data_IF_480115379032
#
_entry.id   IF_480115379032
#
_cell.length_a   1.000
_cell.length_b   1.000
_cell.length_c   1.000
_cell.angle_alpha   90.00
_cell.angle_beta   90.00
_cell.angle_gamma   90.00
#
_symmetry.space_group_name_H-M   'P 1'
#
loop_
_entity.id
_entity.type
_entity.pdbx_description
1 polymer ?
#
# COMPACT_ATOMS: atom_id res chain seq x y z
N UNK A 1 -21.89 -31.31 -2.29
CA UNK A 1 -22.12 -31.48 -1.08
C UNK A 1 -21.22 -31.95 -0.09
N UNK A 2 -19.72 -33.41 -0.38
CA UNK A 2 -19.27 -33.65 0.74
C UNK A 2 -17.51 -32.86 0.62
N UNK A 3 -17.78 -32.49 -1.16
CA UNK A 3 -16.46 -31.68 -1.07
C UNK A 3 -16.43 -29.97 -0.33
N UNK A 4 -17.69 -29.56 -0.25
CA UNK A 4 -18.18 -28.32 0.31
C UNK A 4 -17.89 -28.50 2.03
N UNK A 5 -18.46 -29.77 2.84
CA UNK A 5 -18.34 -30.01 4.11
C UNK A 5 -16.72 -29.71 4.05
N UNK A 6 -15.99 -30.70 3.53
CA UNK A 6 -14.19 -30.75 3.99
C UNK A 6 -13.59 -29.81 3.75
N UNK A 7 -14.03 -28.68 2.95
CA UNK A 7 -13.38 -27.18 2.94
C UNK A 7 -14.33 -26.49 3.93
N UNK A 8 -15.38 -26.50 4.49
CA UNK A 8 -15.42 -25.51 5.99
C UNK A 8 -14.85 -26.19 7.19
N UNK A 9 -14.56 -27.67 7.11
CA UNK A 9 -14.40 -27.95 8.24
C UNK A 9 -12.69 -27.80 7.97
N UNK A 10 -12.09 -27.64 7.11
CA UNK A 10 -10.66 -27.12 7.34
C UNK A 10 -10.30 -25.33 7.44
N UNK A 11 -11.69 -24.98 6.87
CA UNK A 11 -11.60 -23.14 7.38
C UNK A 11 -11.89 -23.22 8.98
N UNK A 12 -12.66 -24.02 9.64
CA UNK A 12 -12.61 -23.95 10.66
C UNK A 12 -11.33 -24.42 11.92
N UNK A 13 -10.55 -25.52 11.79
CA UNK A 13 -9.45 -25.57 11.99
C UNK A 13 -8.33 -24.87 11.86
N UNK A 14 -8.73 -24.27 10.58
CA UNK A 14 -7.75 -22.56 10.36
C UNK A 14 -7.88 -21.50 11.48
N UNK A 15 -9.14 -21.14 11.23
CA UNK A 15 -9.45 -20.09 12.18
C UNK A 15 -9.29 -19.98 13.54
N UNK A 16 -9.40 -21.43 13.82
CA UNK A 16 -9.11 -21.59 15.49
C UNK A 16 -7.84 -21.94 15.92
N UNK A 17 -7.00 -21.72 14.76
CA UNK A 17 -5.62 -21.58 14.83
C UNK A 17 -5.14 -20.35 15.19
N UNK A 18 -5.60 -19.75 14.05
CA UNK A 18 -5.35 -18.01 13.75
C UNK A 18 -5.78 -16.84 15.03
N UNK A 19 -6.91 -17.67 15.68
CA UNK A 19 -7.79 -17.19 17.06
C UNK A 19 -7.16 -17.51 18.31
N UNK A 20 -6.11 -18.68 18.13
CA UNK A 20 -5.21 -18.90 19.62
C UNK A 20 -3.86 -18.19 19.36
N UNK A 21 -3.12 -18.09 18.23
CA UNK A 21 -2.19 -17.14 17.40
C UNK A 21 -2.35 -15.66 18.07
N UNK A 22 -3.17 -15.27 17.55
CA UNK A 22 -4.07 -14.02 17.39
C UNK A 22 -4.04 -13.32 19.29
N UNK A 23 -5.01 -14.31 19.66
CA UNK A 23 -5.00 -14.07 21.50
C UNK A 23 -3.55 -14.15 22.01
N UNK A 24 -3.21 -15.33 21.76
CA UNK A 24 -1.09 -15.61 22.38
C UNK A 24 -0.03 -14.28 21.80
N UNK A 25 -0.23 -13.68 20.56
CA UNK A 25 0.95 -12.77 20.49
C UNK A 25 0.26 -11.08 20.24
N UNK A 26 -1.05 -11.29 20.64
CA UNK A 26 -2.02 -9.72 20.13
C UNK A 26 -0.94 -8.27 20.12
N UNK A 27 -0.41 -8.55 20.76
CA UNK A 27 0.50 -6.83 21.37
C UNK A 27 1.95 -6.86 20.36
N UNK A 28 2.44 -8.46 20.27
CA UNK A 28 4.14 -8.89 20.18
C UNK A 28 4.14 -8.75 18.40
N UNK A 29 3.32 -9.52 17.92
CA UNK A 29 3.76 -9.53 16.71
C UNK A 29 2.50 -8.99 15.57
N UNK A 30 2.88 -7.96 14.80
CA UNK A 30 1.82 -7.62 13.82
C UNK A 30 2.20 -8.85 12.35
N UNK A 31 2.84 -9.80 12.42
CA UNK A 31 3.07 -10.76 11.32
C UNK A 31 2.23 -11.70 11.85
N UNK A 32 1.07 -11.80 13.01
CA UNK A 32 0.35 -12.63 12.83
C UNK A 32 -0.93 -12.55 12.98
N UNK A 33 -1.45 -11.27 12.66
CA UNK A 33 -2.57 -10.64 12.04
C UNK A 33 -2.28 -10.59 10.76
N UNK A 34 -1.39 -10.35 10.10
CA UNK A 34 -1.09 -10.21 8.43
C UNK A 34 -1.52 -11.27 7.95
N UNK A 35 -0.96 -12.11 8.29
CA UNK A 35 -1.19 -13.66 8.14
C UNK A 35 -2.56 -13.80 8.23
N UNK A 36 -3.09 -13.96 8.97
CA UNK A 36 -4.55 -14.56 9.36
C UNK A 36 -5.14 -13.38 8.30
N UNK A 37 -4.84 -11.66 8.30
CA UNK A 37 -5.68 -11.45 7.27
C UNK A 37 -5.49 -12.07 5.35
N UNK A 38 -4.35 -12.19 5.27
CA UNK A 38 -3.83 -13.07 4.04
C UNK A 38 -4.59 -14.46 3.53
N UNK A 39 -4.64 -14.83 4.79
CA UNK A 39 -5.74 -16.07 5.29
C UNK A 39 -7.06 -15.51 4.72
N UNK A 40 -7.91 -15.11 5.31
CA UNK A 40 -9.33 -14.85 5.28
C UNK A 40 -9.45 -13.95 4.04
N UNK A 41 -8.67 -12.94 3.15
CA UNK A 41 -8.58 -12.30 2.08
C UNK A 41 -8.93 -13.79 0.78
N UNK A 42 -7.83 -13.97 0.70
CA UNK A 42 -7.29 -15.30 -0.11
C UNK A 42 -8.75 -16.60 0.15
N UNK A 43 -9.47 -16.51 1.22
CA UNK A 43 -10.78 -17.52 0.95
C UNK A 43 -11.79 -16.52 0.99
N UNK A 44 -12.29 -15.23 0.27
CA UNK A 44 -12.86 -14.66 -0.24
C UNK A 44 -13.36 -14.15 1.22
N UNK A 45 -13.30 -13.91 2.21
CA UNK A 45 -13.67 -13.14 3.70
C UNK A 45 -13.26 -11.96 4.12
N UNK A 46 -13.39 -11.05 2.70
CA UNK A 46 -13.09 -9.85 2.97
C UNK A 46 -13.26 -8.72 4.18
N UNK A 47 -15.01 -9.13 4.52
CA UNK A 47 -15.56 -8.60 5.68
C UNK A 47 -15.32 -8.86 7.27
N UNK A 48 -14.72 -10.08 6.94
CA UNK A 48 -13.91 -10.21 8.20
C UNK A 48 -12.53 -10.21 8.49
N UNK A 49 -11.73 -9.97 7.46
CA UNK A 49 -10.52 -9.56 7.13
C UNK A 49 -10.27 -7.66 7.66
N UNK A 50 -11.65 -6.94 7.17
CA UNK A 50 -11.34 -5.68 8.12
C UNK A 50 -11.63 -5.51 8.66
N UNK A 51 -12.79 -6.85 9.73
CA UNK A 51 -12.64 -6.68 11.04
C UNK A 51 -11.76 -6.88 11.81
N UNK A 52 -10.72 -7.49 11.06
CA UNK A 52 -10.04 -8.30 11.90
C UNK A 52 -8.45 -6.64 11.87
N UNK A 53 -8.45 -6.14 11.03
CA UNK A 53 -7.80 -4.67 10.97
C UNK A 53 -8.11 -4.17 12.40
N UNK A 54 -9.33 -3.60 12.32
CA UNK A 54 -9.66 -2.64 13.49
C UNK A 54 -9.49 -3.74 14.66
N UNK A 55 -9.60 -4.89 14.92
CA UNK A 55 -9.08 -5.60 16.37
C UNK A 55 -7.63 -5.24 16.51
N UNK A 56 -7.09 -5.34 15.70
CA UNK A 56 -5.70 -5.41 15.23
C UNK A 56 -4.90 -4.16 15.74
N UNK A 57 -5.69 -3.08 15.31
CA UNK A 57 -5.35 -1.95 16.26
C UNK A 57 -5.58 -1.09 16.86
N UNK A 58 -6.89 -2.29 17.59
CA UNK A 58 -6.79 -2.03 18.98
C UNK A 58 -6.20 -3.01 19.95
N UNK A 59 -5.48 -3.66 19.62
CA UNK A 59 -3.92 -4.27 20.09
C UNK A 59 -2.82 -3.81 20.22
N UNK A 60 -2.53 -3.31 19.12
CA UNK A 60 -0.87 -3.19 18.93
C UNK A 60 -0.36 -1.74 19.10
N UNK A 61 0.75 -1.36 19.40
CA UNK A 61 1.18 -0.05 19.59
C UNK A 61 1.01 0.39 17.99
N UNK A 62 0.55 2.03 18.59
CA UNK A 62 0.37 2.67 17.23
C UNK A 62 1.73 3.16 16.50
N UNK A 63 2.99 2.86 17.00
CA UNK A 63 3.93 2.60 16.10
C UNK A 63 3.91 1.86 14.68
N UNK A 64 3.12 0.46 15.19
CA UNK A 64 2.88 -0.37 14.26
C UNK A 64 1.73 -0.04 13.09
N UNK A 65 0.61 1.33 13.72
CA UNK A 65 -0.35 1.39 12.81
C UNK A 65 -0.12 1.32 11.16
N UNK A 66 0.91 2.42 11.55
CA UNK A 66 1.03 2.99 9.90
C UNK A 66 1.35 1.73 8.82
N UNK A 67 2.36 0.93 9.13
CA UNK A 67 2.66 -0.30 8.53
C UNK A 67 1.84 -1.26 8.23
N UNK A 68 0.77 -1.63 9.63
CA UNK A 68 -0.17 -2.22 9.18
C UNK A 68 -1.45 -1.99 8.76
N UNK A 69 -1.62 -0.83 8.49
CA UNK A 69 -2.92 -0.36 7.47
C UNK A 69 -2.67 -0.29 6.16
N UNK A 70 -0.73 -0.08 6.24
CA UNK A 70 -0.46 0.07 4.46
C UNK A 70 -0.91 -1.52 3.95
N UNK A 71 -0.14 -2.77 4.76
CA UNK A 71 0.20 -3.85 4.59
C UNK A 71 -1.98 -4.29 4.59
N UNK A 72 -2.78 -4.00 5.36
CA UNK A 72 -4.38 -4.27 4.93
C UNK A 72 -4.84 -3.64 3.61
N UNK A 73 -4.00 -2.55 3.43
CA UNK A 73 -4.86 -1.65 2.08
C UNK A 73 -3.88 -2.49 0.87
N UNK A 74 -2.63 -2.95 1.16
CA UNK A 74 -2.36 -3.57 0.16
C UNK A 74 -3.19 -5.01 -0.32
N UNK A 75 -3.69 -5.93 0.88
CA UNK A 75 -4.51 -7.08 0.41
C UNK A 75 -5.57 -6.84 0.34
N UNK A 76 -6.58 -5.21 0.68
CA UNK A 76 -7.95 -5.06 0.29
C UNK A 76 -7.68 -4.71 -1.58
N UNK A 77 -6.17 -4.10 -1.73
CA UNK A 77 -6.63 -3.23 -2.90
C UNK A 77 -6.31 -4.71 -4.07
N UNK A 78 -5.87 -5.99 -4.08
CA UNK A 78 -5.59 -6.56 -4.48
C UNK A 78 -6.16 -7.67 -4.75
N UNK A 79 -6.90 -8.47 -3.71
CA UNK A 79 -7.68 -9.47 -3.30
C UNK A 79 -9.26 -8.63 -2.91
N UNK A 80 -9.42 -8.02 -2.51
CA UNK A 80 -10.61 -7.27 -1.91
C UNK A 80 -11.61 -5.92 -2.77
N UNK A 81 -11.55 -5.21 -2.54
CA UNK A 81 -12.23 -3.86 -2.83
C UNK A 81 -11.05 -2.83 -3.22
N UNK A 82 -10.69 -2.70 -4.33
CA UNK A 82 -9.67 -1.88 -4.94
C UNK A 82 -10.00 -0.48 -4.28
N UNK A 83 -11.49 -0.12 -4.28
CA UNK A 83 -11.37 1.21 -3.78
C UNK A 83 -11.45 1.42 -2.18
N UNK A 84 -11.98 0.53 -1.93
CA UNK A 84 -11.46 0.66 -0.07
C UNK A 84 -9.96 0.91 -0.11
N UNK A 85 -8.81 -0.02 -0.69
CA UNK A 85 -7.77 -0.57 -0.39
C UNK A 85 -6.94 1.09 -0.66
N UNK A 86 -7.60 1.74 -1.76
CA UNK A 86 -7.17 2.97 -2.10
C UNK A 86 -7.73 4.21 -1.04
N UNK A 87 -8.84 3.94 -0.30
CA UNK A 87 -9.11 4.61 0.57
C UNK A 87 -8.51 4.69 1.69
N UNK A 88 -7.43 3.26 2.04
CA UNK A 88 -6.80 3.41 3.19
C UNK A 88 -5.55 4.17 3.23
N UNK A 89 -4.83 3.63 2.12
CA UNK A 89 -3.89 4.18 1.97
C UNK A 89 -3.63 5.81 1.44
N UNK A 90 -4.95 6.33 1.14
CA UNK A 90 -5.33 8.03 1.11
C UNK A 90 -5.69 8.49 2.60
N UNK A 91 -6.11 7.79 3.42
CA UNK A 91 -6.00 8.01 4.79
C UNK A 91 -4.99 7.95 5.24
N UNK A 92 -4.00 7.22 5.51
CA UNK A 92 -2.66 6.89 6.03
C UNK A 92 -1.82 8.12 5.53
N UNK A 93 -1.85 8.35 4.36
CA UNK A 93 -1.26 9.21 3.39
C UNK A 93 -1.56 10.94 3.69
N UNK A 94 -2.90 11.17 4.13
CA UNK A 94 -3.51 12.50 4.66
C UNK A 94 -2.93 12.60 6.29
N UNK A 95 -2.42 11.59 6.61
CA UNK A 95 -2.04 11.60 7.91
C UNK A 95 -0.94 11.90 8.12
N UNK A 96 -0.04 10.83 7.29
CA UNK A 96 1.22 11.13 7.21
C UNK A 96 2.20 10.85 5.70
N UNK A 97 1.84 12.25 5.36
CA UNK A 97 2.45 12.18 3.82
C UNK A 97 4.17 12.35 3.34
N UNK A 98 4.90 12.10 4.41
CA UNK A 98 6.20 11.95 4.10
C UNK A 98 6.73 10.23 4.40
N UNK A 99 5.43 9.71 4.30
CA UNK A 99 5.91 8.21 4.94
C UNK A 99 6.23 7.52 3.20
N UNK A 100 7.40 7.62 2.88
CA UNK A 100 7.77 7.24 1.44
C UNK A 100 7.56 5.70 0.71
N UNK A 101 7.73 4.52 2.09
CA UNK A 101 7.37 3.53 2.04
C UNK A 101 5.83 3.10 1.65
N UNK A 102 5.00 3.74 2.43
CA UNK A 102 3.54 3.64 1.74
C UNK A 102 3.02 4.17 0.28
N UNK A 103 3.89 5.41 0.24
CA UNK A 103 3.78 5.91 -1.45
C UNK A 103 4.50 5.12 -2.43
N UNK A 104 5.51 4.46 -1.96
CA UNK A 104 6.10 3.23 -2.99
C UNK A 104 5.13 2.20 -3.28
N UNK A 105 4.79 1.46 -1.92
CA UNK A 105 3.80 0.06 -1.97
C UNK A 105 2.74 0.86 -3.18
N UNK A 106 1.85 1.84 -2.30
CA UNK A 106 0.42 2.04 -3.28
C UNK A 106 0.88 2.80 -5.06
N UNK A 107 2.10 3.06 -5.23
CA UNK A 107 2.35 3.48 -6.80
C UNK A 107 2.75 1.94 -7.71
N UNK A 108 3.38 1.15 -6.86
CA UNK A 108 3.72 -0.19 -6.92
C UNK A 108 2.02 -0.88 -7.16
N UNK A 109 1.21 -0.76 -6.28
CA UNK A 109 -0.04 -1.48 -6.66
C UNK A 109 -0.92 -0.69 -7.80
N UNK A 110 -1.05 0.61 -8.16
CA UNK A 110 -1.29 1.37 -9.16
C UNK A 110 -0.71 1.20 -10.24
N UNK A 111 0.33 0.93 -10.42
CA UNK A 111 1.48 0.66 -11.85
C UNK A 111 0.57 -0.74 -12.52
N UNK A 112 0.20 -1.63 -11.27
CA UNK A 112 -0.07 -3.02 -11.77
C UNK A 112 -1.96 -3.28 -11.86
N UNK A 113 -2.49 -2.50 -11.23
CA UNK A 113 -3.91 -2.53 -11.48
C UNK A 113 -4.71 -1.24 -11.68
N UNK A 114 -4.13 -0.55 -11.67
CA UNK A 114 -4.93 0.79 -11.82
C UNK A 114 -4.74 1.32 -13.40
N UNK A 115 -5.64 2.14 -13.14
CA UNK A 115 -5.75 3.20 -14.82
C UNK A 115 -4.84 3.84 -14.69
N UNK A 116 -3.94 4.39 -15.85
CA UNK A 116 -2.49 4.94 -16.25
C UNK A 116 -2.81 6.73 -15.51
N UNK A 117 -3.90 7.18 -15.85
CA UNK A 117 -4.14 8.47 -15.37
C UNK A 117 -4.41 8.48 -13.86
N UNK A 118 -5.00 7.65 -13.15
CA UNK A 118 -5.28 7.54 -11.83
C UNK A 118 -3.49 7.33 -11.16
N UNK A 119 -2.53 6.31 -11.78
CA UNK A 119 -1.33 6.31 -11.39
C UNK A 119 -0.47 7.56 -11.22
N UNK A 120 -0.51 8.44 -12.85
CA UNK A 120 -0.49 9.60 -12.77
C UNK A 120 -0.51 10.40 -11.59
N UNK A 121 -1.91 10.59 -11.43
CA UNK A 121 -2.56 11.39 -10.05
C UNK A 121 -1.46 11.07 -9.01
N UNK A 122 -1.35 10.38 -8.43
CA UNK A 122 -0.47 9.39 -7.13
C UNK A 122 0.73 9.89 -7.25
N UNK A 123 1.14 10.01 -8.63
CA UNK A 123 2.99 9.89 -8.69
C UNK A 123 3.27 11.56 -9.01
N UNK A 124 2.14 12.56 -9.67
CA UNK A 124 2.18 13.71 -8.99
C UNK A 124 1.98 14.44 -7.88
N UNK A 125 1.46 13.96 -7.07
CA UNK A 125 0.89 13.94 -5.52
C UNK A 125 2.19 13.98 -4.91
N UNK A 126 3.14 12.74 -4.96
CA UNK A 126 4.11 12.35 -4.40
C UNK A 126 5.73 13.18 -4.63
N UNK A 127 5.19 13.75 -6.15
CA UNK A 127 6.50 14.08 -6.33
C UNK A 127 6.60 15.81 -6.29
N UNK A 128 5.16 16.35 -5.87
CA UNK A 128 4.94 17.39 -5.18
C UNK A 128 5.32 17.64 -4.10
N UNK A 129 5.75 16.59 -3.11
CA UNK A 129 5.73 17.29 -1.59
C UNK A 129 7.12 17.33 -1.70
N UNK A 130 7.23 18.23 -0.19
CA UNK A 130 8.89 18.56 -0.08
C UNK A 130 9.26 17.59 0.71
N UNK A 131 10.22 16.84 -0.01
CA UNK A 131 11.33 15.42 0.11
C UNK A 131 12.29 15.73 -0.35
N UNK A 132 13.29 15.16 0.28
CA UNK A 132 14.25 14.84 -0.39
C UNK A 132 14.85 14.14 -1.39
N UNK A 133 15.48 14.63 -2.45
CA UNK A 133 15.79 14.42 -3.35
C UNK A 133 16.07 12.72 -3.91
N UNK A 134 16.74 12.10 -3.35
CA UNK A 134 17.07 11.41 -2.57
C UNK A 134 15.88 10.12 -2.85
N UNK A 135 14.95 10.76 -2.03
CA UNK A 135 13.40 10.13 -1.64
C UNK A 135 12.53 10.43 -3.11
N UNK A 136 12.63 11.25 -3.72
CA UNK A 136 12.01 12.05 -5.21
C UNK A 136 12.63 10.62 -5.91
N UNK A 137 13.98 10.49 -5.80
CA UNK A 137 14.10 9.74 -7.48
C UNK A 137 13.52 8.55 -7.58
N UNK A 138 13.50 7.71 -6.76
CA UNK A 138 12.64 6.46 -7.45
C UNK A 138 11.29 7.02 -8.05
N UNK A 139 10.57 7.63 -7.27
CA UNK A 139 9.00 8.06 -7.58
C UNK A 139 8.83 8.67 -9.44
N UNK A 140 10.38 9.71 -9.55
CA UNK A 140 10.91 10.03 -11.21
C UNK A 140 10.74 8.90 -11.68
N UNK A 141 11.71 8.12 -11.44
CA UNK A 141 11.95 7.00 -12.32
C UNK A 141 10.49 5.97 -12.35
N UNK A 142 9.80 5.56 -11.67
CA UNK A 142 8.86 5.00 -12.23
C UNK A 142 7.65 5.84 -13.29
N UNK A 143 7.45 6.56 -12.80
CA UNK A 143 6.66 7.92 -13.75
C UNK A 143 7.12 8.07 -15.19
N UNK A 144 8.73 8.16 -15.20
CA UNK A 144 9.47 8.08 -16.62
C UNK A 144 9.11 6.48 -17.26
N UNK A 145 9.47 5.92 -16.16
CA UNK A 145 8.69 4.06 -16.55
C UNK A 145 7.49 3.96 -17.48
N UNK A 146 6.45 4.51 -16.35
CA UNK A 146 4.89 4.48 -16.66
C UNK A 146 4.28 5.24 -18.45
N UNK A 147 5.24 6.55 -18.54
CA UNK A 147 5.06 7.40 -19.91
C UNK A 147 5.87 6.57 -20.95
N UNK A 148 6.81 5.93 -20.40
CA UNK A 148 7.45 5.11 -21.78
C UNK A 148 6.97 3.98 -22.03
N UNK A 149 5.85 3.79 -21.46
CA UNK A 149 5.01 2.02 -22.01
C UNK A 149 3.28 2.54 -21.96
N UNK A 150 2.83 3.87 -22.17
CA UNK A 150 1.35 4.09 -21.96
C UNK A 150 1.79 5.17 -22.12
N UNK A 151 2.46 6.01 -22.35
CA UNK A 151 2.40 7.80 -22.65
C UNK A 151 3.04 8.29 -23.87
N UNK A 152 3.06 9.11 -24.34
CA UNK A 152 3.08 10.05 -25.20
C UNK A 152 4.70 10.80 -25.18
N UNK A 153 5.43 11.39 -26.10
CA UNK A 153 6.71 12.17 -26.23
C UNK A 153 6.71 12.96 -25.24
N UNK A 154 5.09 13.93 -25.38
CA UNK A 154 5.05 15.20 -24.94
C UNK A 154 5.13 14.80 -22.96
N UNK A 155 4.59 13.97 -22.61
CA UNK A 155 4.07 13.77 -21.23
C UNK A 155 5.44 12.96 -20.59
N UNK A 156 6.28 12.57 -21.47
CA UNK A 156 7.39 11.72 -21.47
C UNK A 156 8.64 13.02 -20.85
N UNK A 157 8.89 14.43 -21.74
CA UNK A 157 9.30 14.92 -22.34
C UNK A 157 9.21 15.91 -20.87
N UNK A 158 7.49 16.64 -20.62
CA UNK A 158 7.48 16.97 -19.13
C UNK A 158 7.62 16.31 -17.91
N UNK A 159 7.82 15.11 -17.91
CA UNK A 159 8.39 14.40 -16.41
C UNK A 159 9.57 14.48 -16.22
N UNK A 160 10.28 14.40 -17.32
CA UNK A 160 11.63 14.56 -17.30
C UNK A 160 12.43 15.81 -17.47
N UNK A 161 11.36 16.97 -17.90
CA UNK A 161 11.72 18.41 -17.24
C UNK A 161 11.60 18.30 -16.13
N UNK A 162 10.38 17.99 -15.26
CA UNK A 162 10.06 18.52 -13.96
C UNK A 162 11.16 17.58 -12.98
N UNK A 163 11.75 16.26 -13.48
CA UNK A 163 12.60 15.94 -12.75
C UNK A 163 14.34 16.54 -12.94
N UNK A 164 14.23 16.97 -13.85
CA UNK A 164 15.84 17.88 -14.02
C UNK A 164 15.52 19.22 -13.38
N UNK A 165 14.30 19.81 -13.40
CA UNK A 165 14.35 21.25 -13.01
C UNK A 165 14.76 20.90 -11.19
N UNK A 166 13.71 19.93 -10.50
CA UNK A 166 13.93 19.76 -9.51
C UNK A 166 15.81 19.21 -8.88
N UNK A 167 16.14 18.59 -9.47
CA UNK A 167 17.49 18.06 -9.71
C UNK A 167 18.57 19.27 -9.28
N UNK A 168 18.37 20.41 -10.60
CA UNK A 168 18.94 21.30 -10.69
C UNK A 168 18.88 22.82 -9.47
N UNK A 169 17.24 22.84 -8.74
CA UNK A 169 17.17 23.57 -7.96
C UNK A 169 17.95 23.03 -6.72
N UNK A 170 17.92 21.73 -6.33
CA UNK A 170 18.57 21.44 -4.99
C UNK A 170 20.41 21.53 -5.40
N UNK A 171 20.84 21.40 -6.13
CA UNK A 171 22.08 22.11 -6.21
C UNK A 171 22.50 23.05 -5.92
N UNK A 172 21.86 23.88 -6.43
CA UNK A 172 21.97 25.93 -5.71
C UNK A 172 21.73 26.00 -4.73
N UNK A 173 20.31 25.27 -3.91
CA UNK A 173 20.13 25.58 -2.50
C UNK A 173 21.65 24.54 -1.67
N UNK A 174 22.51 23.62 -1.96
CA UNK A 174 23.37 22.94 -1.26
C UNK A 174 24.87 23.83 -1.67
N UNK A 175 24.72 24.98 -2.26
CA UNK A 175 26.20 25.77 -3.08
C UNK A 175 26.08 26.78 -2.75
N UNK A 176 25.05 27.11 -1.85
CA UNK A 176 24.81 28.42 -1.03
C UNK A 176 25.18 28.24 0.60
#
# INVERSE_FOLDING_TARGET
>A
MAATLAENDKFAEADAIYEKLTKKFRAQSDEVWLLHAEYLYSSGREEEGRALMTRALECLPKAKHVALISRFASLEYTQGDQEKGRNLFENVLATYPKRTEVWSTYVDLSMKHAEVEQTRHVLERVTSLPLSIFKLRPFYKKWIDLETKHGDEKSLAEVKKKALEYLTSLKDILDE
#
